data_IF_884031799893
#
_entry.id   IF_884031799893
#
_cell.length_a   1.000
_cell.length_b   1.000
_cell.length_c   1.000
_cell.angle_alpha   90.00
_cell.angle_beta   90.00
_cell.angle_gamma   90.00
#
_symmetry.space_group_name_H-M   'P 1'
#
loop_
_entity.id
_entity.type
_entity.pdbx_description
1 polymer ?
#
# COMPACT_ATOMS: atom_id res chain seq x y z
N UNK A 1 -1.32 -3.72 -6.91
CA UNK A 1 -1.83 -2.74 -5.81
C UNK A 1 -2.50 -1.73 -6.18
N UNK A 2 -2.60 -0.51 -6.87
CA UNK A 2 -3.25 0.35 -7.45
C UNK A 2 -5.08 0.27 -7.43
N UNK A 3 -5.15 -0.62 -7.75
CA UNK A 3 -6.78 -1.18 -8.15
C UNK A 3 -6.99 -1.68 -6.93
N UNK A 4 -6.83 -1.87 -6.11
CA UNK A 4 -7.32 -2.83 -4.82
C UNK A 4 -7.57 -1.09 -4.02
N UNK A 5 -6.40 -0.43 -3.54
CA UNK A 5 -6.20 0.75 -3.12
C UNK A 5 -7.51 1.16 -3.64
N UNK A 6 -7.77 1.62 -4.24
CA UNK A 6 -8.78 2.43 -5.60
C UNK A 6 -10.37 1.91 -4.79
N UNK A 7 -10.05 0.90 -4.82
CA UNK A 7 -11.42 0.42 -4.77
C UNK A 7 -11.79 0.28 -3.38
N UNK A 8 -10.99 0.24 -2.20
CA UNK A 8 -11.50 0.06 -0.90
C UNK A 8 -11.91 1.41 -0.27
N UNK A 9 -10.99 2.65 -1.33
CA UNK A 9 -11.60 4.00 -0.59
C UNK A 9 -12.57 4.28 -1.94
N UNK A 10 -13.23 3.95 -2.59
CA UNK A 10 -14.51 4.17 -3.18
C UNK A 10 -15.67 3.49 -3.34
N UNK A 11 -15.22 2.42 -2.48
CA UNK A 11 -16.25 1.65 -2.09
C UNK A 11 -16.11 0.80 -0.79
N UNK A 12 -15.70 2.02 0.45
CA UNK A 12 -15.47 1.03 1.46
C UNK A 12 -16.31 0.19 2.58
N UNK A 13 -17.88 0.45 1.97
CA UNK A 13 -18.95 -0.14 2.37
C UNK A 13 -18.70 -1.52 1.87
N UNK A 14 -18.04 -2.06 0.82
CA UNK A 14 -18.05 -3.43 0.37
C UNK A 14 -16.62 -3.96 0.63
N UNK A 15 -15.45 -2.95 0.74
CA UNK A 15 -14.28 -3.76 0.92
C UNK A 15 -13.33 -2.87 2.31
N UNK A 16 -13.67 -3.91 3.32
CA UNK A 16 -12.96 -3.36 4.88
C UNK A 16 -11.83 -3.14 4.83
N UNK A 17 -10.69 -3.95 3.44
CA UNK A 17 -9.54 -3.68 3.89
C UNK A 17 -8.13 -3.72 2.17
N UNK A 18 -7.40 -3.50 1.76
CA UNK A 18 -6.68 -3.62 0.48
C UNK A 18 -4.99 -4.19 0.84
N UNK A 19 -4.39 -5.11 0.47
CA UNK A 19 -3.10 -5.13 -0.01
C UNK A 19 -2.88 -4.58 -0.92
N UNK A 20 -1.81 -3.81 -1.43
CA UNK A 20 -0.95 -3.08 -2.02
C UNK A 20 0.60 -4.04 -2.29
N UNK A 21 0.51 -4.98 -3.20
CA UNK A 21 2.09 -5.86 -3.35
C UNK A 21 2.72 -4.87 -4.71
N UNK A 22 4.14 -4.52 -4.37
CA UNK A 22 4.72 -3.75 -5.66
C UNK A 22 3.78 -2.90 -6.14
N UNK A 23 3.09 -1.91 -5.21
CA UNK A 23 2.14 -0.73 -5.92
C UNK A 23 3.13 0.10 -6.29
N UNK A 24 2.14 0.17 -8.11
CA UNK A 24 2.79 0.97 -9.43
C UNK A 24 2.50 2.52 -8.93
N UNK A 25 3.04 2.81 -7.85
CA UNK A 25 3.00 4.26 -7.98
C UNK A 25 3.12 5.57 -8.79
N UNK A 26 4.41 5.08 -9.59
CA UNK A 26 4.67 5.90 -10.50
C UNK A 26 3.93 5.75 -12.25
N UNK A 27 3.32 4.42 -12.13
CA UNK A 27 2.04 4.76 -13.52
C UNK A 27 3.00 4.38 -14.42
N UNK A 28 4.61 4.68 -14.26
CA UNK A 28 5.40 4.32 -15.85
C UNK A 28 6.42 3.47 -15.65
N UNK A 29 7.33 3.20 -16.02
CA UNK A 29 8.92 2.52 -16.30
C UNK A 29 9.84 3.45 -15.84
N UNK A 30 9.69 4.84 -15.55
CA UNK A 30 10.87 5.74 -14.39
C UNK A 30 10.23 6.07 -13.89
N UNK A 31 10.95 6.71 -12.91
CA UNK A 31 11.41 7.63 -12.07
C UNK A 31 10.74 8.74 -12.38
N UNK A 32 9.55 9.45 -11.72
CA UNK A 32 8.22 10.65 -12.36
C UNK A 32 7.79 11.19 -10.57
N UNK A 33 7.31 12.32 -10.71
CA UNK A 33 6.89 12.90 -9.31
C UNK A 33 5.45 12.98 -9.81
N UNK A 34 5.49 13.57 -11.25
CA UNK A 34 3.34 13.59 -11.29
C UNK A 34 2.69 12.70 -10.93
N UNK A 35 2.58 11.71 -11.45
CA UNK A 35 1.43 10.09 -11.02
C UNK A 35 1.92 10.11 -9.28
N UNK A 36 2.79 10.04 -8.55
CA UNK A 36 2.97 9.67 -6.95
C UNK A 36 2.24 11.03 -6.53
N UNK A 37 2.13 12.30 -7.47
CA UNK A 37 1.61 13.45 -6.72
C UNK A 37 -0.31 13.46 -6.77
N UNK A 38 -0.20 13.17 -8.14
CA UNK A 38 -1.48 12.77 -8.12
C UNK A 38 -2.51 11.82 -7.11
N UNK A 39 -1.92 10.65 -7.12
CA UNK A 39 -2.36 9.50 -6.09
C UNK A 39 -1.68 10.09 -4.91
N UNK A 40 -0.79 10.83 -4.45
CA UNK A 40 -1.52 11.38 -2.92
C UNK A 40 -2.48 12.65 -3.16
N UNK A 41 -2.68 13.62 -3.65
CA UNK A 41 -3.74 14.41 -4.25
C UNK A 41 -5.04 13.70 -3.67
N UNK A 42 -5.39 12.58 -4.39
CA UNK A 42 -6.85 11.91 -4.44
C UNK A 42 -6.95 10.85 -3.17
N UNK A 43 -5.71 10.52 -2.66
CA UNK A 43 -5.59 9.78 -1.26
C UNK A 43 -5.81 10.72 0.17
N UNK A 44 -5.09 11.91 0.25
CA UNK A 44 -5.81 13.00 1.08
C UNK A 44 -7.48 13.15 1.02
N UNK A 45 -7.93 12.88 -0.06
CA UNK A 45 -9.60 13.22 0.01
C UNK A 45 -10.60 12.19 0.26
N UNK A 46 -9.51 10.55 -0.42
CA UNK A 46 -10.44 9.67 -0.28
C UNK A 46 -10.28 8.49 0.77
N UNK A 47 -9.03 8.40 1.37
CA UNK A 47 -8.47 7.60 2.49
C UNK A 47 -10.09 7.02 3.45
N UNK A 48 -10.01 5.88 3.45
CA UNK A 48 -11.32 5.29 3.83
C UNK A 48 -10.93 5.13 5.51
N UNK A 49 -11.84 5.57 6.26
CA UNK A 49 -12.05 5.18 8.23
C UNK A 49 -11.13 4.17 8.21
N UNK A 50 -9.84 4.53 9.23
CA UNK A 50 -8.91 3.65 9.80
C UNK A 50 -9.60 2.99 10.47
N UNK A 51 -11.05 3.56 11.36
CA UNK A 51 -11.94 2.87 12.20
C UNK A 51 -12.00 1.55 11.73
N UNK A 52 -12.23 1.41 10.40
CA UNK A 52 -13.08 0.50 9.80
C UNK A 52 -12.51 -0.45 8.83
N UNK A 53 -11.49 0.12 8.18
CA UNK A 53 -10.22 -0.41 7.19
C UNK A 53 -9.15 -0.84 7.57
N UNK A 54 -8.26 -1.90 6.91
CA UNK A 54 -6.80 -2.08 7.30
C UNK A 54 -6.46 -1.93 5.71
N UNK A 55 -5.15 -1.45 5.39
CA UNK A 55 -4.24 -1.06 4.70
C UNK A 55 -3.08 -1.73 4.61
N UNK A 56 -2.56 -2.50 3.83
CA UNK A 56 -1.33 -3.01 3.81
C UNK A 56 -0.43 -2.81 2.49
N UNK A 57 1.07 -2.43 2.29
CA UNK A 57 1.80 -1.99 1.28
C UNK A 57 2.72 -2.55 1.58
N UNK A 58 3.43 -2.96 0.07
CA UNK A 58 5.24 -3.32 0.21
C UNK A 58 5.77 -2.99 -1.15
N UNK A 59 7.03 -3.10 -1.01
CA UNK A 59 7.70 -2.80 -2.69
C UNK A 59 9.30 -3.72 -2.22
N UNK A 60 9.43 -4.25 -3.04
CA UNK A 60 11.04 -4.68 -3.29
C UNK A 60 12.20 -4.02 -3.19
N UNK A 61 13.60 -4.07 -3.87
CA UNK A 61 14.29 -3.07 -4.25
C UNK A 61 15.17 -3.19 -5.54
N UNK A 62 14.72 -4.46 -6.17
CA UNK A 62 15.43 -4.09 -7.38
C UNK A 62 14.45 -4.45 -8.92
N UNK A 63 14.88 -4.44 -10.20
CA UNK A 63 13.93 -4.08 -10.83
C UNK A 63 12.79 -2.91 -10.90
N UNK A 64 11.76 -3.40 -11.23
CA UNK A 64 11.18 -2.03 -11.42
C UNK A 64 10.85 -1.18 -9.84
N UNK A 65 10.46 -2.74 -8.78
CA UNK A 65 10.58 -1.91 -7.54
C UNK A 65 11.20 -0.79 -7.08
N UNK A 66 12.61 -0.86 -7.57
CA UNK A 66 14.27 -0.12 -6.82
C UNK A 66 13.23 1.65 -7.04
N UNK A 67 12.53 2.02 -8.08
CA UNK A 67 11.75 3.26 -8.51
C UNK A 67 10.71 3.74 -6.92
N UNK A 68 10.31 2.55 -6.54
CA UNK A 68 9.37 2.72 -5.56
C UNK A 68 9.45 3.71 -4.39
N UNK A 69 10.62 2.98 -3.77
CA UNK A 69 10.27 3.98 -2.15
C UNK A 69 10.34 5.25 -2.33
N UNK A 70 10.82 6.03 -3.16
CA UNK A 70 10.32 7.47 -2.67
C UNK A 70 8.53 8.00 -2.82
N UNK A 71 7.73 7.15 -3.31
CA UNK A 71 6.39 7.62 -3.88
C UNK A 71 5.56 6.89 -2.62
N UNK A 72 6.10 5.42 -2.19
CA UNK A 72 5.64 4.68 -0.86
C UNK A 72 6.03 5.73 0.23
N UNK A 73 6.86 5.75 0.14
CA UNK A 73 7.58 6.97 1.53
C UNK A 73 6.18 8.13 1.79
N UNK A 74 5.84 8.45 0.80
CA UNK A 74 5.10 9.36 0.91
C UNK A 74 3.75 9.63 0.62
N UNK A 75 3.26 8.15 0.35
CA UNK A 75 2.08 7.20 1.04
C UNK A 75 2.02 7.03 2.05
N UNK A 76 2.70 6.51 2.76
CA UNK A 76 3.01 5.87 3.98
C UNK A 76 2.77 6.89 4.98
N UNK A 77 3.55 8.16 4.92
CA UNK A 77 3.07 9.66 5.32
C UNK A 77 1.64 9.84 5.44
N UNK A 78 1.00 9.77 4.19
CA UNK A 78 -0.52 10.82 4.23
C UNK A 78 -1.56 9.45 4.64
N UNK A 79 -1.09 8.02 4.51
CA UNK A 79 -2.07 7.23 5.42
C UNK A 79 -1.49 7.48 7.18
N UNK A 80 -0.46 7.62 7.40
CA UNK A 80 -0.35 7.61 8.99
C UNK A 80 -1.13 9.11 9.36
N UNK A 81 -0.92 10.11 8.39
CA UNK A 81 -1.82 11.39 8.77
C UNK A 81 -3.50 11.04 8.73
N UNK A 82 -4.13 10.23 7.78
CA UNK A 82 -4.88 9.95 8.02
C UNK A 82 -5.68 9.52 9.61
N UNK A 83 -4.69 8.68 10.28
CA UNK A 83 -4.98 8.11 11.67
C UNK A 83 -4.87 6.26 11.74
N UNK A 84 -4.33 5.71 11.04
CA UNK A 84 -3.36 4.37 10.90
C UNK A 84 -2.25 4.00 11.33
N UNK A 85 -2.19 3.17 11.90
CA UNK A 85 -1.24 2.94 12.72
C UNK A 85 -0.53 1.73 12.91
N UNK A 86 0.66 1.38 12.82
CA UNK A 86 1.22 0.14 12.53
C UNK A 86 1.60 -0.77 13.89
N UNK A 87 1.32 -0.39 15.16
CA UNK A 87 1.48 -0.57 15.87
C UNK A 87 0.24 -0.82 16.84
N UNK A 88 0.49 -1.32 18.25
CA UNK A 88 -0.75 -1.23 18.90
C UNK A 88 -1.99 -2.61 19.06
N UNK A 89 -2.71 -2.46 19.86
CA UNK A 89 -3.93 -3.42 19.48
C UNK A 89 -4.92 -3.31 18.17
N UNK A 90 -4.92 -2.07 18.21
CA UNK A 90 -5.71 -1.87 16.62
C UNK A 90 -4.71 -1.32 15.38
N UNK A 91 -3.90 -2.22 15.65
CA UNK A 91 -3.12 -1.58 14.36
C UNK A 91 -3.85 -2.09 13.05
N UNK A 92 -4.26 -1.17 11.93
CA UNK A 92 -4.51 -1.32 11.03
C UNK A 92 -4.17 -0.81 9.94
N UNK A 93 -2.51 -0.63 9.82
CA UNK A 93 -1.72 -0.15 8.84
C UNK A 93 -0.29 -1.12 8.62
N UNK A 94 -0.13 -1.55 7.37
CA UNK A 94 1.46 -2.34 7.71
C UNK A 94 1.82 -1.39 5.99
N UNK A 95 3.50 -1.90 6.56
CA UNK A 95 4.16 -1.05 5.20
C UNK A 95 5.43 -2.13 5.23
N UNK A 96 5.40 -2.48 4.28
CA UNK A 96 7.11 -3.69 4.49
C UNK A 96 8.12 -3.63 3.36
N UNK A 97 9.30 -3.06 3.30
CA UNK A 97 10.55 -3.16 2.17
C UNK A 97 11.26 -4.88 1.93
N UNK A 98 11.16 -5.06 1.44
CA UNK A 98 12.06 -6.84 0.84
C UNK A 98 13.37 -6.39 -0.06
N UNK A 99 14.59 -6.31 0.63
CA UNK A 99 15.46 -6.26 0.16
C UNK A 99 15.71 -7.08 -0.77
N UNK A 100 16.60 -7.21 -2.28
CA UNK A 100 16.74 -8.05 -2.98
C UNK A 100 15.99 -8.46 -4.25
N UNK A 101 14.63 -8.09 -4.02
CA UNK A 101 13.46 -8.39 -4.39
C UNK A 101 12.57 -7.85 -5.34
N UNK A 102 12.30 -8.24 -6.51
CA UNK A 102 12.01 -7.28 -7.65
C UNK A 102 10.48 -7.18 -8.22
N UNK A 103 10.25 -6.88 -8.96
CA UNK A 103 8.96 -6.76 -9.43
C UNK A 103 8.29 -7.76 -10.32
N UNK A 104 7.75 -9.14 -10.05
CA UNK A 104 7.50 -10.32 -10.89
C UNK A 104 6.86 -11.13 -9.83
N UNK A 105 6.28 -12.07 -10.52
CA UNK A 105 5.36 -12.87 -9.64
C UNK A 105 5.78 -13.93 -8.47
N UNK A 106 6.63 -14.56 -8.68
CA UNK A 106 7.75 -15.00 -7.69
C UNK A 106 8.03 -14.44 -6.60
N UNK A 107 8.63 -13.34 -6.47
CA UNK A 107 8.28 -12.66 -5.72
C UNK A 107 7.67 -12.17 -4.47
N UNK A 108 6.52 -11.58 -5.10
CA UNK A 108 4.97 -11.55 -5.12
C UNK A 108 4.50 -13.26 -4.02
N UNK A 109 4.65 -13.93 -4.58
CA UNK A 109 4.15 -15.65 -3.96
C UNK A 109 5.13 -15.89 -3.11
N UNK A 110 6.10 -15.47 -2.90
CA UNK A 110 7.10 -15.49 -1.81
C UNK A 110 6.59 -14.93 -0.39
N UNK A 111 6.17 -13.77 -0.36
CA UNK A 111 5.57 -13.23 0.81
C UNK A 111 3.72 -12.96 0.72
N UNK A 112 3.06 -13.08 -0.08
CA UNK A 112 1.54 -13.39 -0.28
C UNK A 112 1.10 -13.91 1.02
N UNK A 113 1.77 -14.46 2.03
CA UNK A 113 1.26 -15.09 3.23
C UNK A 113 0.59 -13.81 4.28
N UNK A 114 2.08 -12.81 4.12
CA UNK A 114 2.32 -11.57 5.18
C UNK A 114 0.81 -10.64 5.06
N UNK A 115 0.62 -10.13 4.11
CA UNK A 115 -0.93 -9.57 3.81
C UNK A 115 -1.74 -10.09 4.05
N UNK A 116 -2.18 -11.13 3.55
CA UNK A 116 -3.23 -12.36 4.16
C UNK A 116 -3.44 -12.57 5.25
N UNK A 117 -2.40 -12.80 6.15
CA UNK A 117 -2.47 -13.12 7.28
C UNK A 117 -3.22 -11.66 8.18
N UNK A 118 -2.34 -10.55 7.74
CA UNK A 118 -3.06 -9.40 8.56
C UNK A 118 -3.96 -8.85 8.36
N UNK A 119 -4.81 -9.11 6.93
CA UNK A 119 -6.13 -8.23 6.74
C UNK A 119 -6.82 -9.36 7.31
N UNK A 120 -6.52 -10.79 7.55
CA UNK A 120 -7.81 -11.51 7.66
C UNK A 120 -8.09 -11.90 9.31
N UNK A 121 -6.49 -11.48 9.80
CA UNK A 121 -6.54 -11.31 11.19
C UNK A 121 -8.27 -11.02 12.25
N UNK A 122 -8.29 -11.35 13.18
CA UNK A 122 -9.42 -10.80 13.94
C UNK A 122 -9.14 -9.63 14.41
N UNK A 123 -10.30 -8.86 14.32
CA UNK A 123 -10.14 -7.73 15.00
C UNK A 123 -10.18 -7.48 17.03
#
# INVERSE_FOLDING_TARGET
GLISVYAMNEYPQVFGGAAGLSTHWIGTFQANDDIPQAALAYLRGHLADPASHRLYQDHGTTELDALYAPAQRLVNEQVRARGYTEQGPEANFMTRVFDGTGHNERAWAARVEIPLLFLMAPR
#
